data_IF_859203689421
#
_entry.id   IF_859203689421
#
_cell.length_a   1.000
_cell.length_b   1.000
_cell.length_c   1.000
_cell.angle_alpha   90.00
_cell.angle_beta   90.00
_cell.angle_gamma   90.00
#
_symmetry.space_group_name_H-M   'P 1'
#
loop_
_entity.id
_entity.type
_entity.pdbx_description
1 polymer ?
#
# COMPACT_ATOMS: atom_id res chain seq x y z
N UNK A 1 24.04 -16.39 -54.12
CA UNK A 1 23.54 -15.21 -52.94
C UNK A 1 22.22 -14.66 -53.27
N UNK A 2 21.23 -15.41 -51.95
CA UNK A 2 20.01 -14.89 -51.97
C UNK A 2 19.75 -13.35 -51.99
N UNK A 3 18.72 -12.86 -53.15
CA UNK A 3 18.76 -11.75 -53.52
C UNK A 3 17.81 -11.20 -52.27
N UNK A 4 18.46 -9.81 -51.65
CA UNK A 4 17.27 -9.35 -51.24
C UNK A 4 16.31 -8.66 -52.11
N UNK A 5 14.81 -9.07 -51.39
CA UNK A 5 13.83 -8.18 -51.96
C UNK A 5 13.70 -6.84 -51.62
N UNK A 6 14.21 -5.84 -52.90
CA UNK A 6 13.35 -4.45 -51.98
C UNK A 6 11.87 -4.90 -51.80
N UNK A 7 12.10 -3.95 -50.38
CA UNK A 7 10.56 -3.66 -49.94
C UNK A 7 9.55 -2.86 -50.38
N UNK A 8 8.53 -3.27 -50.75
CA UNK A 8 7.40 -2.61 -51.17
C UNK A 8 7.25 -1.36 -50.50
N UNK A 9 6.89 0.07 -51.02
CA UNK A 9 6.35 1.00 -50.30
C UNK A 9 4.76 0.27 -48.66
N UNK A 10 4.15 -0.58 -49.76
CA UNK A 10 3.08 -0.93 -49.13
C UNK A 10 3.66 -1.91 -47.36
N UNK A 11 4.73 -2.78 -47.62
CA UNK A 11 5.16 -3.95 -46.98
C UNK A 11 6.10 -2.58 -46.14
N UNK A 12 6.71 -1.50 -46.11
CA UNK A 12 7.84 -0.40 -45.36
C UNK A 12 6.39 0.38 -44.56
N UNK A 13 5.70 0.81 -44.96
CA UNK A 13 4.28 0.94 -43.87
C UNK A 13 3.65 0.08 -43.41
N UNK A 14 3.09 -1.28 -43.38
CA UNK A 14 2.77 -2.42 -42.95
C UNK A 14 3.72 -2.79 -41.43
N UNK A 15 5.46 -2.59 -42.04
CA UNK A 15 6.19 -2.54 -40.68
C UNK A 15 5.84 -1.66 -39.55
N UNK A 16 6.21 -0.32 -40.40
CA UNK A 16 6.02 0.72 -39.28
C UNK A 16 4.85 0.39 -38.30
N UNK A 17 3.84 0.24 -39.17
CA UNK A 17 2.36 -0.15 -38.35
C UNK A 17 2.34 -1.38 -36.74
N UNK A 18 2.89 -2.18 -37.36
CA UNK A 18 3.38 -3.57 -36.86
C UNK A 18 4.18 -3.01 -35.42
N UNK A 19 5.07 -2.41 -36.00
CA UNK A 19 6.07 -2.03 -34.93
C UNK A 19 5.23 -0.39 -33.80
N UNK A 20 5.08 0.18 -34.40
CA UNK A 20 3.86 0.88 -33.48
C UNK A 20 2.84 0.78 -32.70
N UNK A 21 2.25 -0.65 -33.12
CA UNK A 21 1.39 -1.61 -32.57
C UNK A 21 2.27 -2.39 -31.08
N UNK A 22 3.28 -2.81 -31.69
CA UNK A 22 4.48 -3.52 -30.96
C UNK A 22 4.81 -2.97 -29.73
N UNK A 23 4.90 -1.19 -29.91
CA UNK A 23 5.28 -0.15 -29.05
C UNK A 23 4.41 0.08 -28.38
N UNK A 24 3.42 0.19 -28.64
CA UNK A 24 1.97 0.52 -28.21
C UNK A 24 1.82 -0.33 -27.18
N UNK A 25 1.71 -2.19 -27.01
CA UNK A 25 1.85 -3.09 -26.12
C UNK A 25 2.71 -3.29 -25.42
N UNK A 26 3.82 -3.26 -26.10
CA UNK A 26 4.99 -2.87 -24.63
C UNK A 26 4.95 -2.05 -23.38
N UNK A 27 3.84 -0.88 -23.91
CA UNK A 27 4.00 0.45 -23.25
C UNK A 27 2.33 -0.17 -22.41
N UNK A 28 1.75 -0.35 -22.39
CA UNK A 28 0.08 -1.34 -21.91
C UNK A 28 0.94 -1.88 -21.14
N UNK A 29 1.74 -3.28 -21.24
CA UNK A 29 2.13 -4.16 -20.79
C UNK A 29 3.06 -3.82 -19.52
N UNK A 30 3.80 -2.80 -19.91
CA UNK A 30 4.47 -1.91 -18.77
C UNK A 30 3.73 -1.41 -17.86
N UNK A 31 2.65 -0.56 -18.31
CA UNK A 31 1.77 0.02 -17.64
C UNK A 31 1.01 -0.90 -16.59
N UNK A 32 0.23 -1.88 -17.05
CA UNK A 32 0.02 -3.22 -16.28
C UNK A 32 0.43 -3.33 -14.78
N UNK A 33 2.05 -3.86 -15.11
CA UNK A 33 2.59 -4.15 -14.33
C UNK A 33 3.38 -2.48 -12.77
N UNK A 34 2.94 -1.74 -13.95
CA UNK A 34 3.66 -0.50 -13.31
C UNK A 34 2.66 -0.19 -11.65
N UNK A 35 3.45 -0.05 -10.71
CA UNK A 35 2.68 0.65 -9.17
C UNK A 35 2.02 2.17 -10.00
N UNK A 36 2.29 2.53 -11.11
CA UNK A 36 1.50 3.52 -11.51
C UNK A 36 -0.05 3.47 -11.94
N UNK A 37 -0.54 2.42 -12.06
CA UNK A 37 -1.94 1.93 -12.03
C UNK A 37 -2.86 1.95 -10.89
N UNK A 38 -1.98 1.93 -10.03
CA UNK A 38 -2.91 1.98 -9.14
C UNK A 38 -3.28 3.52 -8.11
N UNK A 39 -4.08 4.27 -8.01
CA UNK A 39 -4.85 5.67 -7.46
C UNK A 39 -3.86 5.88 -6.12
N UNK A 40 -3.59 4.65 -5.27
CA UNK A 40 -2.71 5.62 -3.92
C UNK A 40 -1.36 6.01 -4.79
N UNK A 41 -0.57 5.01 -5.62
CA UNK A 41 0.88 5.55 -5.90
C UNK A 41 0.32 7.24 -6.93
N UNK A 42 -0.88 7.10 -7.83
CA UNK A 42 -0.60 9.13 -8.40
C UNK A 42 -1.28 9.61 -6.73
N UNK A 43 -1.65 9.28 -5.74
CA UNK A 43 -2.55 10.15 -4.87
C UNK A 43 -1.11 10.58 -3.75
N UNK A 44 -0.05 9.50 -3.73
CA UNK A 44 1.21 9.59 -2.86
C UNK A 44 2.36 10.74 -4.03
N UNK A 45 1.93 11.22 -5.13
CA UNK A 45 2.28 12.20 -5.76
C UNK A 45 2.16 13.82 -4.89
N UNK A 46 1.63 13.64 -4.53
CA UNK A 46 1.53 14.61 -3.68
C UNK A 46 2.67 15.67 -2.96
N UNK A 47 3.48 14.46 -2.87
CA UNK A 47 4.79 14.97 -2.18
C UNK A 47 6.00 14.97 -2.98
N UNK A 48 5.83 14.89 -4.58
CA UNK A 48 6.49 15.19 -5.60
C UNK A 48 6.65 16.97 -5.46
N UNK A 49 7.96 17.39 -5.69
CA UNK A 49 8.14 18.92 -5.41
C UNK A 49 7.14 19.09 -6.68
N UNK A 50 7.66 18.83 -7.96
CA UNK A 50 6.94 20.11 -8.70
C UNK A 50 5.15 19.86 -8.71
N UNK A 51 4.33 18.94 -8.14
CA UNK A 51 3.32 18.99 -7.90
C UNK A 51 2.82 19.51 -6.41
N UNK A 52 4.11 19.84 -5.41
CA UNK A 52 4.08 20.89 -4.38
C UNK A 52 3.90 22.72 -4.77
N UNK A 53 4.30 22.52 -6.30
CA UNK A 53 4.40 24.08 -6.62
C UNK A 53 3.22 24.27 -6.70
N UNK A 54 2.06 23.36 -6.87
CA UNK A 54 0.65 23.64 -7.72
C UNK A 54 0.00 23.31 -6.60
N UNK A 55 -0.29 24.11 -5.32
CA UNK A 55 -0.89 23.77 -4.04
C UNK A 55 -2.58 23.44 -4.20
N UNK A 56 -2.96 23.27 -5.78
CA UNK A 56 -4.45 22.94 -5.72
C UNK A 56 -4.42 21.36 -6.32
N UNK A 57 -2.98 21.02 -7.19
CA UNK A 57 -2.98 19.56 -7.52
C UNK A 57 -2.32 18.67 -6.62
N UNK A 58 -1.78 19.46 -5.80
CA UNK A 58 -1.21 18.66 -4.61
C UNK A 58 -2.32 18.39 -3.29
N UNK A 59 -3.19 19.03 -3.24
CA UNK A 59 -4.64 18.71 -1.69
C UNK A 59 -5.14 18.34 -2.65
N UNK A 60 -5.72 17.64 -3.88
CA UNK A 60 -6.39 16.56 -4.48
C UNK A 60 -5.41 15.50 -4.47
N UNK A 61 -4.42 14.86 -5.37
CA UNK A 61 -3.65 14.19 -4.53
C UNK A 61 -3.58 13.55 -2.96
N UNK A 62 -3.27 14.43 -2.19
CA UNK A 62 -3.72 14.01 -1.05
C UNK A 62 -4.62 13.76 -0.66
N UNK A 63 -5.93 14.51 -0.68
CA UNK A 63 -7.37 13.71 -0.50
C UNK A 63 -7.70 12.40 -1.51
N UNK A 64 -6.94 11.93 -2.21
CA UNK A 64 -7.54 10.73 -2.89
C UNK A 64 -6.41 9.99 -1.96
N UNK A 65 -5.02 10.13 -1.33
CA UNK A 65 -4.40 9.20 -0.72
C UNK A 65 -5.05 9.04 0.74
N UNK A 66 -5.32 9.82 1.13
CA UNK A 66 -6.02 10.20 2.42
C UNK A 66 -7.27 8.77 2.65
N UNK A 67 -8.01 9.18 1.69
CA UNK A 67 -9.06 8.69 1.75
C UNK A 67 -8.63 6.67 1.59
N UNK A 68 -8.23 6.41 0.65
CA UNK A 68 -7.89 5.28 0.59
C UNK A 68 -6.57 4.77 1.57
N UNK A 69 -5.79 5.61 2.15
CA UNK A 69 -5.39 5.14 3.43
C UNK A 69 -6.69 4.84 4.82
N UNK A 70 -7.78 5.76 4.81
CA UNK A 70 -8.93 5.76 5.52
C UNK A 70 -9.41 4.18 5.74
N UNK A 71 -9.64 4.14 3.92
CA UNK A 71 -10.62 2.96 3.96
C UNK A 71 -9.88 1.69 4.08
N UNK A 72 -8.76 1.96 3.85
CA UNK A 72 -8.00 0.34 4.59
C UNK A 72 -7.37 0.34 5.67
N UNK A 73 -8.31 1.57 6.99
CA UNK A 73 -7.54 1.29 8.02
C UNK A 73 -6.20 1.69 8.25
N UNK A 74 -5.47 1.83 7.83
CA UNK A 74 -4.21 2.28 7.84
C UNK A 74 -3.88 3.59 8.53
N UNK A 75 -5.09 4.59 8.92
CA UNK A 75 -5.01 5.82 9.88
C UNK A 75 -6.70 6.00 10.20
N UNK A 76 -6.63 6.60 11.09
CA UNK A 76 -8.28 7.25 11.27
C UNK A 76 -8.00 8.71 10.43
N UNK A 77 -9.83 8.54 10.62
CA UNK A 77 -10.65 9.87 9.92
C UNK A 77 -9.67 11.17 10.57
N UNK A 78 -9.45 10.98 11.90
CA UNK A 78 -9.32 12.30 13.01
C UNK A 78 -8.04 12.35 12.31
N UNK A 79 -6.84 11.75 12.01
CA UNK A 79 -5.67 12.16 11.94
C UNK A 79 -5.47 12.36 10.48
N UNK A 80 -6.40 11.87 9.38
CA UNK A 80 -6.27 12.21 7.91
C UNK A 80 -6.43 13.58 8.12
N UNK A 81 -7.70 13.97 8.39
CA UNK A 81 -7.91 15.49 8.75
C UNK A 81 -7.04 16.80 9.17
N UNK A 82 -6.44 15.73 10.42
CA UNK A 82 -5.06 16.25 11.33
C UNK A 82 -4.04 16.90 9.93
N UNK A 83 -3.45 15.75 8.92
CA UNK A 83 -2.67 15.63 8.05
C UNK A 83 -3.11 16.93 6.88
N UNK A 84 -4.36 16.73 6.40
CA UNK A 84 -4.73 17.73 5.35
C UNK A 84 -4.88 19.22 5.76
N UNK A 85 -5.13 19.39 7.06
CA UNK A 85 -4.97 20.98 7.40
C UNK A 85 -3.59 21.60 7.45
N UNK A 86 -2.74 20.50 8.19
CA UNK A 86 -1.11 20.60 7.95
C UNK A 86 -0.45 20.76 6.91
N UNK A 87 -0.58 20.13 6.16
CA UNK A 87 -0.10 20.17 5.16
C UNK A 87 -0.24 21.18 4.06
N UNK A 88 -1.65 21.14 4.45
CA UNK A 88 -2.28 22.95 3.56
C UNK A 88 -1.45 24.22 4.29
N UNK A 89 -1.47 24.64 5.19
CA UNK A 89 0.00 25.28 5.68
C UNK A 89 1.36 25.25 5.18
N UNK A 90 1.94 23.89 5.26
CA UNK A 90 3.31 23.54 4.84
C UNK A 90 3.61 24.11 3.74
N UNK A 91 2.66 23.60 2.51
CA UNK A 91 2.98 23.64 1.67
C UNK A 91 2.66 25.44 1.18
N UNK A 92 2.28 26.14 1.41
CA UNK A 92 1.48 27.37 1.10
C UNK A 92 2.86 28.11 1.98
N UNK A 93 3.63 27.63 2.91
CA UNK A 93 5.31 28.10 3.46
C UNK A 93 6.03 28.76 2.36
N UNK A 94 6.47 30.16 2.14
CA UNK A 94 7.53 30.49 0.98
C UNK A 94 8.32 29.83 1.44
N UNK A 95 9.46 29.25 2.57
CA UNK A 95 10.64 28.50 2.46
C UNK A 95 10.15 27.51 1.73
N UNK A 96 9.21 26.66 1.89
CA UNK A 96 8.74 25.18 1.30
C UNK A 96 9.22 25.27 0.25
N UNK A 97 8.64 26.46 -0.67
CA UNK A 97 7.99 26.75 -1.88
C UNK A 97 9.77 26.81 -2.90
N UNK A 98 10.30 27.66 -2.33
CA UNK A 98 11.73 27.89 -2.11
C UNK A 98 12.89 27.03 -2.79
N UNK A 99 12.51 25.56 -1.63
CA UNK A 99 13.11 24.82 -1.66
C UNK A 99 12.90 23.71 -2.97
N UNK A 100 11.56 23.69 -2.97
CA UNK A 100 10.59 22.89 -3.93
C UNK A 100 11.17 23.43 -5.21
N UNK A 101 11.52 24.88 -5.65
CA UNK A 101 11.47 25.29 -6.87
C UNK A 101 13.02 25.05 -7.08
N UNK A 102 14.12 24.88 -6.60
CA UNK A 102 15.26 24.80 -6.49
C UNK A 102 16.19 23.14 -6.31
N UNK A 103 15.37 22.26 -5.95
CA UNK A 103 15.31 21.27 -5.72
C UNK A 103 15.58 20.49 -6.96
N UNK A 104 17.16 19.28 -6.72
CA UNK A 104 17.56 18.82 -8.01
C UNK A 104 17.19 17.18 -7.79
N UNK A 105 16.55 16.47 -8.25
CA UNK A 105 16.16 14.69 -7.51
C UNK A 105 17.57 14.08 -8.19
N UNK A 106 19.05 14.53 -9.04
CA UNK A 106 19.92 13.95 -8.98
C UNK A 106 21.14 14.34 -8.32
N UNK A 107 20.95 15.69 -7.40
CA UNK A 107 21.65 15.92 -6.22
C UNK A 107 21.25 15.80 -4.79
N UNK A 108 20.14 15.70 -4.47
CA UNK A 108 19.53 15.71 -2.91
C UNK A 108 18.44 14.28 -3.06
N UNK A 109 18.69 14.49 -1.82
CA UNK A 109 17.32 12.91 -1.56
C UNK A 109 15.98 13.69 -0.90
N UNK A 110 15.06 12.99 -1.61
CA UNK A 110 13.71 13.72 -1.03
C UNK A 110 13.15 13.41 0.81
N UNK A 111 13.57 12.43 1.08
CA UNK A 111 13.60 12.33 2.58
C UNK A 111 14.41 13.21 3.32
N UNK A 112 15.45 13.64 3.11
CA UNK A 112 16.53 14.79 3.72
C UNK A 112 15.67 16.27 3.77
N UNK A 113 15.51 16.21 2.65
CA UNK A 113 14.76 17.37 2.35
C UNK A 113 13.73 17.85 3.31
N UNK A 114 12.56 16.80 2.60
CA UNK A 114 11.51 16.82 4.02
C UNK A 114 11.76 16.99 5.11
N UNK A 115 12.36 16.36 5.89
CA UNK A 115 13.12 16.19 7.62
C UNK A 115 13.72 17.14 7.72
N UNK A 116 14.56 18.06 6.85
CA UNK A 116 14.91 19.34 7.23
C UNK A 116 13.84 20.44 7.21
N UNK A 117 13.16 20.43 6.35
CA UNK A 117 11.68 21.54 6.62
C UNK A 117 11.05 21.13 7.62
N UNK A 118 10.84 20.10 7.60
CA UNK A 118 9.89 19.59 9.25
C UNK A 118 10.33 20.55 10.16
N UNK A 119 11.81 20.48 10.30
CA UNK A 119 12.84 21.05 11.37
C UNK A 119 12.80 22.19 11.58
N UNK A 120 12.79 23.17 10.13
CA UNK A 120 12.89 24.80 10.21
C UNK A 120 11.01 25.04 10.39
N UNK A 121 10.58 24.50 9.76
CA UNK A 121 8.90 25.01 9.80
C UNK A 121 7.97 24.47 11.10
N UNK A 122 8.63 23.61 11.84
CA UNK A 122 8.00 22.56 13.49
C UNK A 122 6.83 22.71 12.82
N UNK A 123 7.11 21.36 12.21
CA UNK A 123 5.85 20.72 11.58
C UNK A 123 4.92 19.94 12.57
N UNK A 124 3.80 19.81 12.46
CA UNK A 124 3.49 18.85 13.56
C UNK A 124 3.55 17.19 13.19
N UNK A 125 3.81 16.72 14.29
CA UNK A 125 4.01 15.16 14.46
C UNK A 125 2.85 14.30 12.97
N UNK A 126 1.85 14.77 12.81
CA UNK A 126 0.81 14.08 12.10
C UNK A 126 1.21 14.33 11.00
N UNK A 127 2.28 15.25 10.18
CA UNK A 127 2.38 15.11 9.11
C UNK A 127 3.70 14.62 9.15
N UNK A 128 4.38 14.48 9.93
CA UNK A 128 5.81 14.37 9.85
C UNK A 128 5.58 12.94 9.83
N UNK A 129 4.62 11.87 10.39
CA UNK A 129 4.71 10.57 10.38
C UNK A 129 3.55 9.99 9.18
N UNK A 130 2.58 10.87 8.90
CA UNK A 130 2.53 10.77 7.44
C UNK A 130 3.42 10.59 6.15
N UNK A 131 3.85 11.82 6.03
CA UNK A 131 5.43 12.10 5.06
C UNK A 131 6.37 10.78 5.78
N UNK A 132 6.71 10.53 6.87
CA UNK A 132 7.73 9.09 6.67
C UNK A 132 6.30 7.85 6.57
N UNK A 133 5.70 7.63 6.70
CA UNK A 133 4.85 6.52 6.18
C UNK A 133 4.89 6.20 5.15
N UNK A 134 4.52 7.61 4.06
CA UNK A 134 4.69 7.38 2.77
C UNK A 134 5.86 7.27 2.20
N UNK A 135 7.21 7.56 2.36
CA UNK A 135 8.36 7.82 2.35
C UNK A 135 9.13 5.83 2.22
N UNK A 136 8.77 5.19 3.00
CA UNK A 136 8.70 3.89 3.65
C UNK A 136 7.95 2.80 2.76
N UNK A 137 7.39 3.20 2.20
CA UNK A 137 6.39 2.03 1.45
C UNK A 137 7.05 1.93 -0.26
N UNK A 138 8.04 2.53 0.06
CA UNK A 138 9.13 2.27 -1.24
C UNK A 138 9.35 1.15 -1.11
N UNK A 139 10.84 1.23 -0.20
CA UNK A 139 11.00 0.41 0.44
C UNK A 139 11.00 -1.31 0.39
N UNK A 140 9.43 -1.34 0.31
CA UNK A 140 9.24 -2.76 0.28
C UNK A 140 9.21 -3.27 -1.54
N UNK A 141 9.51 -1.93 -2.79
CA UNK A 141 9.24 -2.40 -4.00
C UNK A 141 10.22 -1.84 -4.50
N UNK A 142 12.11 -1.63 -3.65
CA UNK A 142 12.77 -1.48 -4.59
C UNK A 142 13.19 -3.12 -4.88
N UNK A 143 12.87 -3.26 -6.16
CA UNK A 143 12.45 -4.89 -6.81
C UNK A 143 13.84 -5.15 -7.54
N UNK A 144 15.36 -5.31 -7.11
CA UNK A 144 16.13 -5.88 -7.98
C UNK A 144 16.55 -7.37 -7.22
N UNK A 145 16.38 -7.30 -6.03
CA UNK A 145 16.49 -8.58 -5.56
C UNK A 145 15.52 -9.46 -5.25
N UNK A 146 14.26 -9.11 -5.94
CA UNK A 146 12.77 -9.89 -6.11
C UNK A 146 12.68 -10.75 -7.59
N UNK A 147 13.58 -10.53 -8.56
CA UNK A 147 14.18 -11.20 -9.71
C UNK A 147 14.94 -12.39 -9.35
N UNK A 148 15.68 -12.64 -8.10
CA UNK A 148 16.30 -13.44 -7.88
C UNK A 148 15.75 -14.45 -6.67
N UNK A 149 14.61 -13.72 -6.06
CA UNK A 149 13.82 -14.60 -4.91
C UNK A 149 12.35 -15.85 -5.48
N UNK A 150 13.54 -17.19 -5.45
CA UNK A 150 12.46 -18.24 -5.69
C UNK A 150 10.77 -18.05 -4.70
N UNK A 151 10.64 -17.49 -4.17
CA UNK A 151 9.49 -16.38 -3.23
C UNK A 151 8.39 -15.55 -4.65
N UNK A 152 9.10 -15.14 -5.63
CA UNK A 152 8.41 -14.07 -6.41
C UNK A 152 7.29 -14.60 -7.49
N UNK A 153 7.48 -16.30 -7.38
CA UNK A 153 6.23 -17.04 -8.08
C UNK A 153 5.16 -17.17 -7.29
N UNK A 154 5.38 -17.03 -5.33
CA UNK A 154 4.27 -17.24 -4.70
C UNK A 154 3.88 -15.84 -4.40
N UNK A 155 4.34 -14.87 -4.79
CA UNK A 155 4.00 -13.48 -4.31
C UNK A 155 2.72 -12.60 -4.73
N UNK A 156 1.41 -12.46 -4.56
CA UNK A 156 0.57 -11.86 -4.98
C UNK A 156 -0.04 -10.99 -4.17
N UNK A 157 -0.25 -9.54 -4.89
CA UNK A 157 -0.90 -8.50 -4.13
C UNK A 157 -1.67 -8.53 -3.44
N UNK A 158 -1.67 -7.71 -2.03
CA UNK A 158 -2.75 -7.89 -1.58
C UNK A 158 -3.32 -9.42 -0.75
N UNK A 159 -2.26 -10.12 -0.72
CA UNK A 159 -2.36 -11.92 -0.04
C UNK A 159 -2.06 -11.26 1.31
N UNK A 160 -2.98 -12.12 1.97
CA UNK A 160 -3.00 -12.35 3.21
C UNK A 160 -1.97 -13.55 3.55
N UNK A 161 -1.58 -13.31 5.02
CA UNK A 161 0.02 -14.01 5.20
C UNK A 161 -0.18 -15.76 5.32
N UNK A 162 -1.77 -15.94 5.65
CA UNK A 162 -1.92 -17.35 5.49
C UNK A 162 -1.89 -17.78 4.03
N UNK A 163 -2.86 -17.24 3.31
CA UNK A 163 -2.48 -17.42 1.96
C UNK A 163 -1.16 -17.84 1.11
N UNK A 164 0.18 -16.77 1.78
CA UNK A 164 1.33 -16.70 1.21
C UNK A 164 1.76 -18.09 1.91
N UNK A 165 1.53 -18.47 3.02
CA UNK A 165 2.45 -19.51 3.85
C UNK A 165 1.88 -21.01 3.08
N UNK A 166 0.32 -21.04 2.09
CA UNK A 166 -0.24 -22.23 1.89
C UNK A 166 0.51 -22.06 0.09
N UNK A 167 0.34 -21.15 -0.03
CA UNK A 167 1.23 -21.14 -1.26
C UNK A 167 2.85 -21.37 -1.49
N UNK A 168 3.42 -21.42 -0.81
CA UNK A 168 4.32 -21.77 -0.49
C UNK A 168 4.39 -23.42 -0.35
N UNK A 169 4.01 -23.61 0.86
CA UNK A 169 3.96 -25.26 1.07
C UNK A 169 3.53 -25.86 -0.34
N UNK A 170 2.43 -25.33 -1.03
CA UNK A 170 2.03 -26.53 -2.41
C UNK A 170 3.52 -26.06 -3.24
N UNK A 171 3.82 -25.48 -3.57
CA UNK A 171 5.15 -25.19 -4.48
C UNK A 171 6.33 -25.78 -3.89
N UNK A 172 6.82 -25.80 -2.64
CA UNK A 172 7.87 -26.65 -2.17
C UNK A 172 7.63 -28.13 -2.16
N UNK A 173 6.27 -28.85 -2.00
CA UNK A 173 5.44 -29.91 -2.80
C UNK A 173 5.35 -30.41 -3.67
N UNK A 174 5.28 -29.59 -5.00
CA UNK A 174 5.51 -29.40 -6.39
C UNK A 174 7.07 -30.04 -6.52
N UNK A 175 8.01 -28.79 -6.03
CA UNK A 175 9.32 -28.85 -6.25
C UNK A 175 9.79 -30.43 -6.35
N UNK A 176 9.59 -30.51 -4.79
CA UNK A 176 9.88 -31.71 -3.81
C UNK A 176 9.38 -33.09 -4.68
N UNK A 177 8.44 -32.87 -5.06
CA UNK A 177 7.93 -33.95 -6.37
C UNK A 177 8.50 -34.41 -7.95
N UNK A 178 9.19 -33.48 -8.24
CA UNK A 178 10.40 -33.49 -9.26
C UNK A 178 9.54 -32.49 -10.47
N UNK A 179 8.50 -31.49 -9.96
CA UNK A 179 7.31 -30.91 -10.80
C UNK A 179 5.84 -31.03 -11.07
N UNK A 180 5.11 -30.36 -11.76
CA UNK A 180 3.77 -30.58 -11.65
C UNK A 180 3.51 -32.45 -12.54
N UNK A 181 4.70 -32.77 -13.90
CA UNK A 181 4.15 -33.68 -14.30
C UNK A 181 4.55 -34.85 -13.01
N UNK A 182 5.44 -34.87 -12.39
CA UNK A 182 5.90 -36.13 -11.33
C UNK A 182 5.05 -36.27 -10.35
N UNK A 183 3.91 -34.96 -10.05
CA UNK A 183 2.86 -35.28 -8.53
C UNK A 183 1.83 -36.17 -9.19
N UNK A 184 2.21 -37.26 -8.01
CA UNK A 184 1.08 -38.21 -7.90
C UNK A 184 -0.48 -37.81 -7.09
N UNK A 185 -1.49 -37.18 -7.64
CA UNK A 185 -2.54 -36.90 -7.26
C UNK A 185 -3.12 -38.35 -5.90
N UNK A 186 -3.26 -38.00 -4.97
CA UNK A 186 -3.77 -39.01 -3.69
C UNK A 186 -5.04 -38.85 -3.61
N UNK A 187 -5.65 -39.78 -3.22
CA UNK A 187 -7.32 -40.01 -3.22
C UNK A 187 -7.66 -39.11 -1.97
N UNK A 188 -6.26 -39.08 -0.73
CA UNK A 188 -6.94 -38.25 0.66
C UNK A 188 -6.84 -36.50 -0.07
N UNK A 189 -6.05 -36.09 -0.83
CA UNK A 189 -5.84 -34.62 -1.74
C UNK A 189 -7.70 -34.72 -2.29
N UNK A 190 -8.14 -35.12 -3.54
CA UNK A 190 -9.22 -35.53 -3.31
C UNK A 190 -10.13 -35.02 -2.87
N UNK A 191 -9.86 -35.98 -1.62
CA UNK A 191 -11.37 -36.01 -0.46
C UNK A 191 -11.31 -34.33 0.33
N UNK A 192 -9.77 -34.54 0.39
CA UNK A 192 -9.63 -32.59 0.91
C UNK A 192 -10.30 -31.34 0.27
N UNK A 193 -10.15 -31.63 -0.77
CA UNK A 193 -10.71 -30.39 -2.10
C UNK A 193 -12.14 -30.89 -2.07
N UNK A 194 -12.97 -31.98 -2.45
CA UNK A 194 -14.06 -32.06 -2.18
C UNK A 194 -14.53 -31.47 -0.66
N UNK A 195 -14.31 -31.22 0.27
CA UNK A 195 -14.64 -31.11 1.49
C UNK A 195 -14.42 -29.65 1.65
N UNK A 196 -13.32 -29.31 0.59
CA UNK A 196 -12.75 -27.58 0.72
C UNK A 196 -14.31 -26.20 1.24
N UNK A 197 -14.92 -26.82 0.18
CA UNK A 197 -16.23 -25.27 0.83
C UNK A 197 -16.74 -25.93 1.67
N UNK A 198 -16.82 -27.09 2.81
CA UNK A 198 -17.29 -26.93 3.97
C UNK A 198 -16.80 -26.17 5.17
N UNK A 199 -15.27 -26.71 5.10
CA UNK A 199 -14.00 -26.17 5.69
C UNK A 199 -13.89 -24.54 5.68
N UNK A 200 -14.54 -23.96 4.47
CA UNK A 200 -14.25 -22.83 4.19
C UNK A 200 -15.26 -21.89 5.38
N UNK A 201 -16.70 -22.69 4.88
CA UNK A 201 -17.75 -21.99 5.62
C UNK A 201 -17.72 -22.38 7.19
N UNK A 202 -16.99 -23.81 7.48
CA UNK A 202 -16.71 -23.62 8.78
C UNK A 202 -16.09 -22.43 9.41
N UNK A 203 -14.69 -21.80 8.49
CA UNK A 203 -14.02 -21.18 8.98
C UNK A 203 -14.71 -19.50 9.02
N UNK A 204 -15.69 -19.24 8.23
CA UNK A 204 -15.84 -18.11 8.15
C UNK A 204 -17.01 -17.82 9.79
N UNK A 205 -17.88 -19.32 9.85
CA UNK A 205 -18.38 -18.96 11.24
C UNK A 205 -17.69 -18.95 12.15
N UNK A 206 -16.60 -19.36 12.51
CA UNK A 206 -15.66 -19.06 13.33
C UNK A 206 -14.96 -17.90 13.48
N UNK A 207 -14.84 -17.01 12.20
CA UNK A 207 -14.54 -16.09 12.37
C UNK A 207 -15.32 -14.72 12.61
N UNK A 208 -16.80 -15.35 12.32
CA UNK A 208 -17.83 -14.17 12.53
C UNK A 208 -17.75 -14.74 14.35
N UNK A 209 -17.69 -15.16 14.72
CA UNK A 209 -18.15 -15.59 16.18
C UNK A 209 -17.11 -14.48 16.82
N UNK A 210 -15.36 -15.30 16.62
CA UNK A 210 -14.23 -14.44 16.91
C UNK A 210 -14.46 -13.05 16.54
N UNK A 211 -14.98 -12.51 16.48
CA UNK A 211 -15.51 -11.14 15.77
C UNK A 211 -16.60 -10.27 16.72
N UNK A 212 -17.18 -10.93 16.95
CA UNK A 212 -18.58 -10.73 17.70
C UNK A 212 -18.15 -10.51 19.79
N UNK A 213 -17.08 -11.56 19.67
CA UNK A 213 -16.82 -12.25 21.19
C UNK A 213 -15.44 -10.35 21.15
N UNK A 214 -14.84 -10.20 20.24
CA UNK A 214 -13.85 -9.39 20.10
C UNK A 214 -14.43 -7.97 20.62
N UNK A 215 -15.92 -7.80 19.93
CA UNK A 215 -16.66 -6.48 19.93
C UNK A 215 -17.66 -6.50 21.48
N UNK A 216 -17.89 -7.79 21.91
CA UNK A 216 -18.15 -7.99 22.84
C UNK A 216 -17.21 -7.28 24.28
N UNK A 217 -16.20 -8.42 24.30
CA UNK A 217 -15.14 -7.45 25.56
C UNK A 217 -14.67 -6.02 25.34
N UNK A 218 -14.73 -5.49 23.98
CA UNK A 218 -14.32 -3.81 23.58
C UNK A 218 -15.81 -3.41 24.35
N UNK A 219 -16.41 -3.82 24.19
CA UNK A 219 -17.96 -2.87 25.10
C UNK A 219 -17.45 -3.28 26.68
N UNK A 220 -17.35 -4.38 26.76
CA UNK A 220 -16.92 -4.46 28.30
C UNK A 220 -16.27 -3.88 29.25
N UNK A 221 -15.50 -3.57 28.45
CA UNK A 221 -13.84 -2.67 28.94
C UNK A 221 -13.85 -1.30 28.87
N UNK A 222 -14.46 -0.78 27.54
CA UNK A 222 -15.49 0.53 27.61
C UNK A 222 -16.49 0.52 28.80
N UNK A 223 -17.02 0.00 29.18
CA UNK A 223 -17.95 -0.32 30.38
C UNK A 223 -17.25 0.00 31.62
N UNK A 224 -16.61 -0.98 31.54
CA UNK A 224 -15.86 -1.30 32.64
C UNK A 224 -14.89 0.35 33.12
N UNK A 225 -14.36 0.97 32.44
CA UNK A 225 -13.55 1.91 32.21
C UNK A 225 -14.41 3.71 32.40
N UNK A 226 -15.96 3.34 31.83
CA UNK A 226 -16.32 4.61 32.53
C UNK A 226 -17.04 4.42 34.25
N UNK A 227 -17.34 3.24 34.69
CA UNK A 227 -17.63 2.57 35.80
C UNK A 227 -16.55 3.43 37.06
N UNK A 228 -15.28 3.13 36.32
CA UNK A 228 -14.01 3.15 37.17
C UNK A 228 -13.21 4.63 37.01
N UNK A 229 -13.92 5.88 35.83
CA UNK A 229 -13.80 6.86 36.04
C UNK A 229 -15.12 7.66 37.06
N UNK A 230 -16.30 7.16 37.28
CA UNK A 230 -17.11 7.83 38.19
C UNK A 230 -16.78 6.89 39.57
N UNK A 231 -16.36 6.41 40.27
CA UNK A 231 -15.50 5.80 40.98
C UNK A 231 -14.65 6.81 41.10
N UNK A 232 -13.47 6.61 40.89
CA UNK A 232 -12.68 7.69 40.71
C UNK A 232 -13.06 9.51 41.28
N UNK A 233 -13.71 9.40 40.35
CA UNK A 233 -14.50 11.10 40.72
C UNK A 233 -15.42 10.98 41.64
N UNK A 234 -15.92 10.31 42.43
CA UNK A 234 -16.67 9.66 43.42
C UNK A 234 -15.67 10.20 45.17
N UNK A 235 -14.23 9.11 44.62
CA UNK A 235 -13.32 9.32 45.82
C UNK A 235 -13.05 10.48 45.70
N UNK A 236 -12.36 11.11 45.03
CA UNK A 236 -12.03 12.57 45.24
C UNK A 236 -12.81 13.42 45.64
N UNK A 237 -14.07 13.59 45.82
CA UNK A 237 -14.64 14.72 45.98
C UNK A 237 -15.55 13.94 47.47
N UNK A 238 -15.00 12.96 48.35
CA UNK A 238 -15.25 12.20 49.67
C UNK A 238 -13.84 12.88 49.92
N UNK A 239 -13.02 12.74 49.44
CA UNK A 239 -11.37 13.09 50.04
C UNK A 239 -11.51 14.76 49.84
N UNK A 240 -11.91 15.58 49.55
CA UNK A 240 -12.04 16.70 49.49
C UNK A 240 -13.02 17.59 49.85
N UNK A 241 -14.07 16.45 51.10
CA UNK A 241 -14.98 17.11 51.94
C UNK A 241 -14.24 16.94 53.28
N UNK A 242 -13.75 15.86 53.14
CA UNK A 242 -12.74 15.78 54.89
C UNK A 242 -11.55 16.37 54.86
N UNK A 243 -11.11 16.80 54.36
CA UNK A 243 -10.11 18.36 54.44
C UNK A 243 -10.77 19.53 54.32
#
# INVERSE_FOLDING_TARGET
MRKIKESSPSDDYTFRKDCATAYKTFCEKVFERSPLKFQFTKGISCLDPSVILNPTIADKRLSVCLEIMVSNNWITGIKADGVKESFKVFIRNPVVQKYMEKFKREKERLDDVFFSLFAVCNSPDNLRSFVKFILILSHGSAFVERGFSINSECLIENQLEESLVALRQIYDGVVGAGGINDLVITKSMINFVKNSHNRYLEALERRKETSREKDQAVAEKRKKDMLKRELQAKKTKIDGRLS
#
